data_IF_764730458319
#
_entry.id   IF_764730458319
#
_cell.length_a   1.000
_cell.length_b   1.000
_cell.length_c   1.000
_cell.angle_alpha   90.00
_cell.angle_beta   90.00
_cell.angle_gamma   90.00
#
_symmetry.space_group_name_H-M   'P 1'
#
loop_
_entity.id
_entity.type
_entity.pdbx_description
1 polymer ?
#
# COMPACT_ATOMS: atom_id res chain seq x y z
N UNK A 1 -14.41 3.08 11.94
CA UNK A 1 -15.60 4.43 12.19
C UNK A 1 -17.22 3.48 12.06
N UNK A 2 -18.01 4.14 13.26
CA UNK A 2 -19.24 3.76 12.98
C UNK A 2 -20.25 5.10 12.49
N UNK A 3 -21.00 4.92 11.63
CA UNK A 3 -21.58 5.53 11.16
C UNK A 3 -23.41 5.52 12.14
N UNK A 4 -23.59 6.45 12.27
CA UNK A 4 -24.82 6.52 13.23
C UNK A 4 -25.92 7.57 12.86
N UNK A 5 -25.84 7.96 11.20
CA UNK A 5 -27.20 8.65 10.91
C UNK A 5 -28.18 7.90 9.66
N UNK A 6 -29.64 8.43 9.85
CA UNK A 6 -30.56 7.93 8.78
C UNK A 6 -30.83 8.65 7.89
N UNK A 7 -30.59 7.97 6.67
CA UNK A 7 -30.82 9.11 5.49
C UNK A 7 -32.60 8.75 5.32
N UNK A 8 -33.51 9.93 5.15
CA UNK A 8 -34.50 10.17 4.93
C UNK A 8 -34.69 10.65 3.89
N UNK A 9 -35.53 9.92 2.74
CA UNK A 9 -35.60 10.25 1.40
C UNK A 9 -36.91 10.31 1.04
N UNK A 10 -37.76 11.36 0.22
CA UNK A 10 -39.18 11.01 -0.15
C UNK A 10 -39.91 9.62 -0.10
N UNK A 11 -38.97 8.73 -0.15
CA UNK A 11 -39.73 7.23 -1.16
C UNK A 11 -38.98 6.11 0.57
N UNK A 12 -37.85 6.15 1.02
CA UNK A 12 -37.81 4.96 1.81
C UNK A 12 -36.60 5.88 2.85
N UNK A 13 -36.57 5.18 4.35
CA UNK A 13 -36.01 5.10 5.54
C UNK A 13 -34.69 4.35 5.25
N UNK A 14 -33.08 5.02 5.31
CA UNK A 14 -32.35 4.10 5.07
C UNK A 14 -31.38 3.88 6.36
N UNK A 15 -31.57 3.08 7.29
CA UNK A 15 -30.35 2.96 8.62
C UNK A 15 -28.85 2.64 8.22
N UNK A 16 -28.39 3.49 7.97
CA UNK A 16 -26.61 3.33 7.69
C UNK A 16 -26.07 3.56 8.95
N UNK A 17 -26.23 2.01 9.36
CA UNK A 17 -25.42 2.34 11.08
C UNK A 17 -24.65 0.83 11.21
N UNK A 18 -24.01 0.37 10.24
CA UNK A 18 -22.85 -1.20 9.90
C UNK A 18 -21.54 -0.72 10.02
N UNK A 19 -20.87 -0.51 11.15
CA UNK A 19 -19.31 -0.06 11.07
C UNK A 19 -18.88 -1.23 9.99
N UNK A 20 -18.04 -0.24 9.61
CA UNK A 20 -16.50 -0.89 8.54
C UNK A 20 -15.50 -1.22 9.70
N UNK A 21 -14.54 -2.02 9.84
CA UNK A 21 -13.86 -2.87 10.26
C UNK A 21 -12.47 -2.47 9.28
N UNK A 22 -11.26 -2.26 9.57
CA UNK A 22 -9.81 -1.81 8.67
C UNK A 22 -8.82 -2.93 9.68
N UNK A 23 -7.59 -3.87 8.74
CA UNK A 23 -7.04 -4.35 9.81
C UNK A 23 -5.99 -4.49 9.01
N UNK A 24 -5.01 -3.69 8.97
CA UNK A 24 -3.52 -3.72 8.06
C UNK A 24 -2.47 -4.19 9.01
N UNK A 25 -1.82 -5.31 8.76
CA UNK A 25 -0.57 -6.32 8.96
C UNK A 25 0.06 -6.06 8.27
N UNK A 26 1.39 -5.64 8.42
CA UNK A 26 2.62 -5.76 7.81
C UNK A 26 3.69 -5.79 8.36
N UNK A 27 4.48 -7.22 8.02
CA UNK A 27 5.58 -7.49 8.37
C UNK A 27 7.15 -7.57 7.49
N UNK A 28 7.81 -7.55 7.85
CA UNK A 28 9.28 -7.68 7.11
C UNK A 28 10.27 -9.10 8.40
N UNK A 29 10.46 -9.65 7.55
CA UNK A 29 11.41 -10.99 8.48
C UNK A 29 13.11 -10.85 7.30
N UNK A 30 13.83 -10.39 8.14
CA UNK A 30 15.04 -10.34 7.86
C UNK A 30 15.68 -12.13 8.32
N UNK A 31 16.02 -12.79 6.56
CA UNK A 31 16.52 -13.92 6.56
C UNK A 31 17.95 -13.91 6.72
N UNK A 32 18.58 -15.16 6.84
CA UNK A 32 20.25 -15.10 6.90
C UNK A 32 20.40 -15.35 5.02
N UNK A 33 21.82 -14.56 4.74
CA UNK A 33 22.14 -14.54 3.51
C UNK A 33 21.78 -13.56 2.89
N UNK A 34 20.81 -12.70 3.90
CA UNK A 34 21.10 -11.14 2.95
C UNK A 34 19.74 -11.88 2.32
N UNK A 35 18.24 -12.24 2.61
CA UNK A 35 16.65 -12.56 1.58
C UNK A 35 16.26 -11.28 2.76
N UNK A 36 15.49 -10.77 2.51
CA UNK A 36 14.42 -9.52 2.91
C UNK A 36 13.14 -10.15 2.09
N UNK A 37 12.19 -10.70 3.57
CA UNK A 37 10.65 -11.17 3.25
C UNK A 37 9.68 -10.14 3.92
N UNK A 38 8.97 -9.21 3.21
CA UNK A 38 7.69 -8.25 3.25
C UNK A 38 6.42 -9.25 2.85
N UNK A 39 5.55 -8.72 3.59
CA UNK A 39 3.97 -9.70 3.62
C UNK A 39 3.29 -8.18 4.33
N UNK A 40 2.25 -7.98 3.33
CA UNK A 40 1.63 -7.13 3.42
C UNK A 40 -0.17 -7.72 3.51
N UNK A 41 -0.58 -7.41 4.53
CA UNK A 41 -2.12 -8.00 4.25
C UNK A 41 -3.18 -6.80 4.87
N UNK A 42 -4.67 -6.88 4.05
CA UNK A 42 -5.29 -5.85 4.25
C UNK A 42 -6.30 -6.17 4.10
N UNK A 43 -7.46 -6.09 5.08
CA UNK A 43 -8.81 -6.56 5.61
C UNK A 43 -9.58 -5.40 5.70
N UNK A 44 -10.72 -5.57 4.95
CA UNK A 44 -11.59 -4.64 5.10
C UNK A 44 -12.99 -4.95 5.35
N UNK A 45 -14.06 -5.08 6.14
CA UNK A 45 -15.39 -5.57 6.39
C UNK A 45 -16.43 -4.97 5.38
N UNK A 46 -17.58 -5.37 5.18
CA UNK A 46 -18.55 -4.92 4.62
C UNK A 46 -19.29 -3.63 5.92
N UNK A 47 -19.63 -2.90 5.68
CA UNK A 47 -20.31 -1.82 5.93
C UNK A 47 -20.76 -0.66 5.48
N UNK A 48 -20.83 0.40 6.34
CA UNK A 48 -21.42 1.82 5.25
C UNK A 48 -20.30 2.86 5.99
N UNK A 49 -20.67 3.66 4.69
CA UNK A 49 -19.47 4.77 4.87
C UNK A 49 -20.50 6.22 4.51
N UNK A 50 -21.00 6.97 4.82
CA UNK A 50 -21.86 8.04 4.58
C UNK A 50 -23.43 7.58 3.80
N UNK A 51 -24.02 7.64 2.71
CA UNK A 51 -24.60 7.21 1.94
C UNK A 51 -24.23 5.71 0.82
N UNK A 52 -22.65 5.60 1.29
CA UNK A 52 -22.75 4.36 0.38
C UNK A 52 -22.13 2.81 1.49
N UNK A 53 -22.98 1.85 1.05
CA UNK A 53 -22.62 0.42 1.73
C UNK A 53 -21.70 -0.33 0.71
N UNK A 54 -20.51 -0.80 1.47
CA UNK A 54 -19.61 -1.26 0.94
C UNK A 54 -20.09 -2.92 1.79
N UNK A 55 -20.93 -3.37 0.14
CA UNK A 55 -21.49 -5.13 0.07
C UNK A 55 -20.21 -6.15 -0.22
N UNK A 56 -19.29 -5.98 -0.25
CA UNK A 56 -18.38 -6.98 -0.24
C UNK A 56 -17.21 -6.67 0.96
N UNK A 57 -16.48 -7.27 1.19
CA UNK A 57 -15.17 -7.30 2.18
C UNK A 57 -13.99 -7.73 0.83
N UNK A 58 -13.11 -6.85 1.56
CA UNK A 58 -11.75 -7.05 0.62
C UNK A 58 -10.63 -7.23 1.59
N UNK A 59 -9.99 -8.59 0.88
CA UNK A 59 -8.54 -9.34 0.99
C UNK A 59 -7.51 -9.00 0.61
N UNK A 60 -6.71 -7.73 0.40
CA UNK A 60 -5.40 -7.96 -0.55
C UNK A 60 -3.81 -8.13 0.80
N UNK A 61 -3.48 -9.54 -0.41
CA UNK A 61 -2.33 -9.70 0.28
C UNK A 61 -1.25 -9.38 -0.97
N UNK A 62 -0.36 -8.79 -0.51
CA UNK A 62 0.79 -8.10 -1.25
C UNK A 62 2.05 -9.20 -0.56
N UNK A 63 3.08 -9.85 -1.30
CA UNK A 63 4.27 -10.40 -0.64
C UNK A 63 5.29 -9.91 -1.50
N UNK A 64 6.57 -9.75 -0.85
CA UNK A 64 8.01 -9.63 -1.86
C UNK A 64 8.80 -9.49 -0.95
N UNK A 65 9.91 -10.50 -1.97
CA UNK A 65 11.45 -11.09 -1.67
C UNK A 65 12.18 -10.83 -2.19
N UNK A 66 13.39 -10.14 -1.48
CA UNK A 66 14.01 -9.04 -1.69
C UNK A 66 15.33 -10.10 -1.10
N UNK A 67 16.60 -10.09 -2.66
CA UNK A 67 17.91 -10.59 -2.02
C UNK A 67 18.87 -9.37 -2.21
N UNK A 68 19.95 -9.30 -1.48
CA UNK A 68 21.18 -8.48 -1.88
C UNK A 68 22.67 -9.39 -1.88
N UNK A 69 22.78 -9.00 -3.31
CA UNK A 69 24.43 -9.62 -3.16
C UNK A 69 25.42 -8.65 -4.06
N UNK A 70 26.48 -9.40 -4.02
CA UNK A 70 28.07 -8.03 -4.50
C UNK A 70 28.49 -7.21 -3.60
N UNK A 71 28.12 -7.63 -2.31
CA UNK A 71 28.41 -6.26 -1.16
C UNK A 71 26.81 -5.18 -0.93
N UNK A 72 25.58 -5.95 -1.43
CA UNK A 72 24.86 -4.68 -1.66
C UNK A 72 24.99 -3.82 -2.88
N UNK A 73 25.88 -4.19 -3.95
CA UNK A 73 26.06 -3.87 -5.21
C UNK A 73 24.38 -4.20 -5.92
N UNK A 74 24.08 -5.60 -6.15
CA UNK A 74 22.78 -6.23 -6.74
C UNK A 74 21.96 -6.12 -5.70
N UNK A 75 20.79 -5.90 -6.39
CA UNK A 75 19.20 -6.50 -5.54
C UNK A 75 18.32 -6.50 -6.78
N UNK A 76 17.93 -8.32 -6.26
CA UNK A 76 16.99 -8.59 -6.86
C UNK A 76 15.42 -8.71 -6.45
N UNK A 77 14.50 -8.31 -6.40
CA UNK A 77 13.35 -8.67 -5.83
C UNK A 77 12.15 -8.87 -6.95
N UNK A 78 11.57 -9.79 -6.23
CA UNK A 78 10.28 -10.80 -6.13
C UNK A 78 9.11 -9.83 -5.92
N UNK A 79 8.27 -9.38 -6.23
CA UNK A 79 6.86 -9.09 -5.97
C UNK A 79 5.92 -8.82 -6.20
N UNK A 80 5.02 -9.77 -5.30
CA UNK A 80 3.30 -10.40 -5.38
C UNK A 80 2.27 -9.58 -5.66
N UNK A 81 1.76 -8.72 -6.07
CA UNK A 81 0.48 -8.08 -5.50
C UNK A 81 -0.78 -8.56 -5.61
N UNK A 82 -1.49 -8.65 -4.91
CA UNK A 82 -3.20 -9.29 -4.90
C UNK A 82 -3.18 -10.55 -4.81
N UNK A 83 -2.22 -11.46 -4.28
CA UNK A 83 -2.12 -12.39 -4.13
C UNK A 83 -3.19 -13.67 -4.53
N UNK A 84 -4.14 -13.30 -3.80
CA UNK A 84 -5.19 -13.51 -3.14
C UNK A 84 -6.48 -13.33 -4.43
N UNK A 85 -6.44 -12.08 -4.83
CA UNK A 85 -7.69 -11.60 -5.93
C UNK A 85 -8.83 -11.78 -5.69
N UNK A 86 -8.97 -10.43 -4.59
CA UNK A 86 -9.96 -10.49 -3.73
C UNK A 86 -10.20 -8.90 -3.56
N UNK A 87 -9.83 -8.07 -4.49
CA UNK A 87 -10.02 -7.33 -4.32
C UNK A 87 -10.92 -6.58 -5.26
N UNK A 88 -12.11 -6.25 -4.71
CA UNK A 88 -13.90 -6.69 -5.71
C UNK A 88 -13.69 -4.57 -5.22
N UNK A 89 -14.57 -4.00 -4.95
CA UNK A 89 -15.60 -3.02 -4.85
C UNK A 89 -16.93 -3.40 -5.01
N UNK A 90 -17.75 -3.24 -4.72
CA UNK A 90 -19.22 -3.43 -4.30
C UNK A 90 -20.07 -2.30 -3.78
N UNK A 91 -20.18 -1.50 -4.61
CA UNK A 91 -20.65 -0.09 -3.38
C UNK A 91 -21.74 -0.10 -4.18
N UNK A 92 -22.62 0.18 -2.95
CA UNK A 92 -24.60 0.29 -3.26
C UNK A 92 -24.52 1.77 -2.66
N UNK A 93 -24.79 2.59 -3.46
CA UNK A 93 -25.35 3.98 -3.69
C UNK A 93 -26.59 4.31 -3.65
N UNK A 94 -26.82 4.85 -2.07
CA UNK A 94 -28.28 5.50 -2.42
C UNK A 94 -28.61 6.89 -2.73
N UNK A 95 -29.15 7.34 -3.24
CA UNK A 95 -29.62 8.57 -3.78
C UNK A 95 -31.38 8.54 -4.06
N UNK A 96 -31.70 9.38 -2.96
CA UNK A 96 -33.20 10.17 -2.99
C UNK A 96 -34.25 9.12 -4.01
N UNK A 97 -33.89 8.58 -4.68
CA UNK A 97 -34.95 7.90 -5.55
C UNK A 97 -34.03 6.50 -6.09
N UNK A 98 -32.97 6.36 -5.98
CA UNK A 98 -32.41 5.62 -6.95
C UNK A 98 -31.21 4.80 -5.87
N UNK A 99 -31.17 3.23 -5.94
CA UNK A 99 -30.11 2.97 -5.50
C UNK A 99 -29.37 2.21 -6.74
N UNK A 100 -28.04 2.58 -6.36
CA UNK A 100 -26.80 2.26 -7.83
C UNK A 100 -25.89 1.33 -7.46
N UNK A 101 -25.93 -0.01 -7.96
CA UNK A 101 -25.16 -1.09 -7.66
C UNK A 101 -23.84 -0.77 -8.41
N UNK A 102 -22.82 -0.68 -7.80
CA UNK A 102 -21.86 -0.53 -8.97
C UNK A 102 -20.21 -1.48 -8.42
N UNK A 103 -20.34 -2.08 -9.09
CA UNK A 103 -19.30 -3.27 -9.33
C UNK A 103 -18.20 -3.23 -9.85
N UNK A 104 -16.89 -2.67 -9.48
CA UNK A 104 -15.66 -2.81 -9.75
C UNK A 104 -15.06 -3.34 -10.06
N UNK A 105 -14.03 -4.32 -10.87
CA UNK A 105 -13.14 -5.59 -10.27
C UNK A 105 -11.96 -4.97 -10.92
N UNK A 106 -11.05 -4.55 -9.97
CA UNK A 106 -9.75 -3.88 -10.31
C UNK A 106 -8.81 -5.18 -10.78
N UNK A 107 -8.68 -5.55 -11.53
CA UNK A 107 -7.49 -6.32 -12.28
C UNK A 107 -5.86 -5.63 -11.67
N UNK A 108 -5.53 -6.58 -10.18
CA UNK A 108 -4.65 -5.62 -9.36
C UNK A 108 -3.85 -7.01 -9.22
N UNK A 109 -3.98 -7.96 -9.33
CA UNK A 109 -3.09 -9.55 -9.49
C UNK A 109 -1.73 -8.91 -10.53
N UNK A 110 -0.47 -8.65 -9.72
CA UNK A 110 0.87 -8.66 -11.00
C UNK A 110 1.72 -9.34 -9.92
N UNK A 111 2.75 -9.70 -10.89
CA UNK A 111 3.92 -10.07 -10.58
C UNK A 111 4.91 -9.35 -11.08
N UNK A 112 5.86 -8.43 -10.31
CA UNK A 112 6.62 -7.69 -10.42
C UNK A 112 8.05 -8.48 -10.07
N UNK A 113 9.04 -8.18 -11.35
CA UNK A 113 10.60 -8.49 -10.69
C UNK A 113 11.35 -7.39 -11.22
N UNK A 114 12.02 -6.81 -10.13
CA UNK A 114 13.01 -5.85 -9.96
C UNK A 114 14.36 -6.49 -10.17
N UNK A 115 14.95 -5.71 -11.01
CA UNK A 115 16.87 -6.01 -10.48
C UNK A 115 17.28 -4.54 -11.20
N UNK A 116 18.18 -4.09 -9.20
CA UNK A 116 18.67 -3.01 -9.06
C UNK A 116 20.38 -2.91 -9.18
N UNK A 117 21.14 -2.63 -9.51
CA UNK A 117 22.86 -2.53 -9.81
C UNK A 117 23.29 -1.46 -9.63
N UNK A 118 23.90 -1.28 -8.46
CA UNK A 118 24.35 0.44 -7.98
C UNK A 118 26.40 0.09 -8.41
N UNK A 119 25.78 1.01 -9.79
CA UNK A 119 27.36 1.21 -10.06
C UNK A 119 27.92 2.41 -9.29
N UNK A 120 29.47 1.83 -9.10
CA UNK A 120 30.73 3.25 -8.86
C UNK A 120 30.32 4.00 -7.44
N UNK A 121 29.82 2.93 -6.13
CA UNK A 121 29.77 3.14 -4.78
C UNK A 121 31.12 3.84 -4.48
N UNK A 122 31.63 4.47 -5.39
CA UNK A 122 33.07 5.29 -4.79
C UNK A 122 32.65 6.44 -4.18
N UNK A 123 32.20 6.40 -2.82
CA UNK A 123 32.10 7.55 -2.07
C UNK A 123 33.59 8.41 -1.69
N UNK A 124 33.76 9.53 -3.05
CA UNK A 124 34.34 10.18 -3.15
C UNK A 124 34.33 10.76 -2.08
N UNK A 125 35.43 10.66 -1.26
CA UNK A 125 35.58 11.16 -0.02
C UNK A 125 36.09 12.97 -0.71
N UNK A 126 35.31 13.79 -0.86
CA UNK A 126 35.31 14.96 -1.46
C UNK A 126 35.98 16.00 -0.03
N UNK A 127 37.35 15.57 0.15
CA UNK A 127 38.31 16.17 0.53
C UNK A 127 38.47 17.78 0.28
N UNK A 128 36.98 18.85 0.52
CA UNK A 128 37.07 20.04 0.03
C UNK A 128 38.50 20.49 0.95
N UNK A 129 39.27 20.64 0.16
CA UNK A 129 40.08 21.86 0.98
C UNK A 129 39.37 23.17 0.97
N UNK A 130 38.76 23.40 1.84
CA UNK A 130 37.72 24.66 2.23
C UNK A 130 38.45 25.69 1.27
N UNK A 131 37.96 26.45 0.25
CA UNK A 131 38.04 28.02 -0.11
C UNK A 131 38.94 28.89 1.02
N UNK A 132 38.53 28.43 2.15
CA UNK A 132 39.39 29.49 3.62
C UNK A 132 40.63 29.47 3.75
N UNK A 133 41.66 27.81 3.27
CA UNK A 133 42.89 27.56 3.61
C UNK A 133 43.61 29.11 3.03
N UNK A 134 43.24 29.28 2.09
CA UNK A 134 44.65 30.23 1.26
C UNK A 134 44.42 31.59 1.89
N UNK A 135 43.24 31.76 3.01
CA UNK A 135 43.09 33.00 3.38
C UNK A 135 44.16 33.29 4.82
N UNK A 136 44.00 32.32 5.48
CA UNK A 136 44.47 31.92 6.93
C UNK A 136 46.15 31.83 6.82
N UNK A 137 46.47 31.80 5.59
CA UNK A 137 47.92 31.56 5.65
C UNK A 137 48.71 33.06 5.15
N UNK A 138 47.50 33.94 5.43
CA UNK A 138 48.26 35.31 4.71
C UNK A 138 48.25 36.31 6.00
N UNK A 139 47.56 35.90 7.06
CA UNK A 139 47.94 36.36 8.37
C UNK A 139 49.35 35.82 9.15
#
# INVERSE_FOLDING_TARGET
QKPWFTLHTDVASYRLNRPIFMGNFNNAFSLPCGITLNVDYRYQSKGNTMNVYLAKEQHVLDVSISKSFLKDALTLEIKGNDLLYKCWDADLLYNQKMELLQVSKRGTRDLQLTLRYKFNTTRSKYKGTGAGNAELNRL
#
